data_IF_550931961274
#
_entry.id   IF_550931961274
#
_cell.length_a   1.000
_cell.length_b   1.000
_cell.length_c   1.000
_cell.angle_alpha   90.00
_cell.angle_beta   90.00
_cell.angle_gamma   90.00
#
_symmetry.space_group_name_H-M   'P 1'
#
loop_
_entity.id
_entity.type
_entity.pdbx_description
1 polymer ?
#
# COMPACT_ATOMS: atom_id res chain seq x y z
N UNK A 1 -20.83 -13.27 -1.57
CA UNK A 1 -20.98 -12.23 -2.60
C UNK A 1 -19.39 -10.89 -2.69
N UNK A 2 -18.82 -11.43 -1.73
CA UNK A 2 -17.40 -10.88 -1.32
C UNK A 2 -16.05 -11.70 -2.04
N UNK A 3 -16.00 -13.49 -2.60
CA UNK A 3 -15.83 -13.94 -2.91
C UNK A 3 -15.75 -13.68 -4.69
N UNK A 4 -17.17 -13.41 -4.94
CA UNK A 4 -17.33 -12.95 -6.79
C UNK A 4 -16.49 -11.44 -6.48
N UNK A 5 -16.57 -10.79 -5.89
CA UNK A 5 -15.67 -9.31 -5.61
C UNK A 5 -14.59 -9.70 -6.00
N UNK A 6 -13.87 -10.55 -5.40
CA UNK A 6 -12.65 -11.05 -5.14
C UNK A 6 -11.79 -12.20 -6.33
N UNK A 7 -12.69 -12.69 -6.92
CA UNK A 7 -12.55 -13.51 -8.62
C UNK A 7 -12.40 -12.38 -9.25
N UNK A 8 -13.60 -11.35 -9.37
CA UNK A 8 -13.62 -10.49 -10.38
C UNK A 8 -12.56 -9.82 -10.81
N UNK A 9 -12.15 -9.42 -9.24
CA UNK A 9 -10.75 -8.00 -9.57
C UNK A 9 -9.37 -8.85 -9.77
N UNK A 10 -9.65 -10.51 -8.91
CA UNK A 10 -8.03 -11.08 -9.27
C UNK A 10 -8.30 -12.25 -10.86
N UNK A 11 -8.97 -11.59 -11.44
CA UNK A 11 -8.81 -11.70 -13.20
C UNK A 11 -8.60 -11.27 -13.94
N UNK A 12 -9.20 -9.45 -13.39
CA UNK A 12 -8.33 -8.72 -14.22
C UNK A 12 -6.61 -8.57 -13.99
N UNK A 13 -5.79 -9.40 -14.70
CA UNK A 13 -4.42 -9.24 -15.01
C UNK A 13 -3.77 -8.41 -15.46
N UNK A 14 -4.42 -8.26 -16.73
CA UNK A 14 -4.48 -7.12 -17.61
C UNK A 14 -4.95 -5.86 -17.64
N UNK A 15 -5.10 -5.34 -18.41
CA UNK A 15 -6.11 -3.63 -18.59
C UNK A 15 -7.60 -3.66 -18.03
N UNK A 16 -8.01 -2.75 -17.25
CA UNK A 16 -8.93 -2.58 -16.54
C UNK A 16 -10.36 -3.27 -17.70
N UNK A 17 -11.15 -3.45 -16.76
CA UNK A 17 -12.80 -4.11 -17.44
C UNK A 17 -13.80 -3.71 -17.15
N UNK A 18 -15.04 -4.31 -17.61
CA UNK A 18 -16.28 -3.79 -16.85
C UNK A 18 -16.06 -4.22 -15.46
N UNK A 19 -16.37 -3.52 -14.22
CA UNK A 19 -16.29 -4.49 -13.13
C UNK A 19 -17.54 -4.84 -12.80
N UNK A 20 -18.66 -4.29 -12.87
CA UNK A 20 -20.07 -4.76 -12.36
C UNK A 20 -20.39 -5.81 -13.29
N UNK A 21 -20.00 -6.43 -14.88
CA UNK A 21 -20.39 -7.40 -15.71
C UNK A 21 -19.04 -8.45 -15.46
N UNK A 22 -17.71 -7.75 -14.62
CA UNK A 22 -16.59 -8.94 -14.33
C UNK A 22 -17.58 -9.74 -12.80
N UNK A 23 -17.82 -9.05 -12.27
CA UNK A 23 -18.96 -9.43 -10.80
C UNK A 23 -20.04 -10.39 -10.86
N UNK A 24 -20.96 -10.04 -12.11
CA UNK A 24 -21.83 -10.83 -12.83
C UNK A 24 -21.51 -12.06 -12.99
N UNK A 25 -20.35 -11.95 -13.44
CA UNK A 25 -20.48 -13.08 -14.61
C UNK A 25 -19.76 -14.50 -12.99
N UNK A 26 -19.35 -14.07 -12.81
CA UNK A 26 -18.40 -14.93 -11.42
C UNK A 26 -20.06 -15.35 -10.89
N UNK A 27 -20.70 -14.48 -10.34
CA UNK A 27 -22.03 -14.77 -9.99
C UNK A 27 -23.14 -15.81 -10.66
N UNK A 28 -22.95 -15.34 -11.53
CA UNK A 28 -23.53 -16.32 -13.06
C UNK A 28 -23.12 -17.81 -12.99
N UNK A 29 -21.66 -17.69 -12.80
CA UNK A 29 -20.93 -18.73 -12.86
C UNK A 29 -21.42 -19.83 -11.73
N UNK A 30 -21.51 -19.30 -10.45
CA UNK A 30 -22.05 -19.69 -9.00
C UNK A 30 -23.83 -20.03 -9.14
N UNK A 31 -24.38 -19.73 -9.63
CA UNK A 31 -26.22 -19.73 -9.74
C UNK A 31 -26.67 -18.91 -8.93
N UNK A 32 -25.50 -17.84 -8.11
CA UNK A 32 -26.15 -16.73 -7.36
C UNK A 32 -27.00 -15.32 -8.00
N UNK A 33 -27.49 -14.79 -7.91
CA UNK A 33 -28.10 -13.47 -8.29
C UNK A 33 -27.35 -12.54 -7.01
N UNK A 34 -26.55 -11.75 -7.57
CA UNK A 34 -26.57 -10.15 -7.20
C UNK A 34 -27.72 -9.00 -6.74
N UNK A 35 -27.90 -8.25 -5.72
CA UNK A 35 -28.26 -7.62 -5.17
C UNK A 35 -27.65 -6.22 -5.22
N UNK A 36 -27.77 -5.34 -5.87
CA UNK A 36 -27.18 -3.68 -5.19
C UNK A 36 -25.36 -4.33 -5.85
N UNK A 37 -24.70 -5.21 -6.84
CA UNK A 37 -23.40 -4.62 -6.88
C UNK A 37 -22.55 -3.49 -6.61
N UNK A 38 -23.33 -2.42 -6.69
CA UNK A 38 -22.33 -0.96 -6.60
C UNK A 38 -22.41 -1.10 -4.81
N UNK A 39 -22.88 -1.10 -4.45
CA UNK A 39 -23.21 -0.64 -2.79
C UNK A 39 -22.29 -1.33 -2.29
N UNK A 40 -22.64 -2.82 -2.39
CA UNK A 40 -21.78 -3.69 -1.71
C UNK A 40 -20.58 -3.50 -1.70
N UNK A 41 -20.14 -3.00 -3.06
CA UNK A 41 -18.56 -2.59 -3.15
C UNK A 41 -18.27 -1.47 -2.91
N UNK A 42 -19.14 -0.24 -2.78
CA UNK A 42 -19.11 1.05 -1.67
C UNK A 42 -19.21 0.79 -0.38
N UNK A 43 -19.56 -0.33 0.07
CA UNK A 43 -19.20 -0.10 1.22
C UNK A 43 -17.82 -0.92 2.09
N UNK A 44 -17.37 -2.48 1.03
CA UNK A 44 -15.93 -2.56 0.97
C UNK A 44 -15.35 -1.61 0.91
N UNK A 45 -15.34 -0.80 -0.53
CA UNK A 45 -14.39 0.22 -0.59
C UNK A 45 -14.18 1.26 1.33
N UNK A 46 -15.14 1.79 0.97
CA UNK A 46 -14.96 2.79 2.59
C UNK A 46 -14.79 1.87 3.57
N UNK A 47 -14.67 0.75 3.55
CA UNK A 47 -14.15 -0.13 4.68
C UNK A 47 -12.93 0.11 5.33
N UNK A 48 -12.19 -0.57 6.52
CA UNK A 48 -11.34 0.02 6.52
C UNK A 48 -9.79 -0.43 6.11
N UNK A 49 -8.67 -0.03 6.14
CA UNK A 49 -8.04 -0.60 5.41
C UNK A 49 -7.05 -2.00 5.13
N UNK A 50 -7.60 -2.95 6.05
CA UNK A 50 -7.15 -4.15 5.95
C UNK A 50 -8.30 -5.11 5.45
N UNK A 51 -9.34 -4.64 4.80
CA UNK A 51 -10.78 -5.22 3.99
C UNK A 51 -9.88 -5.75 2.41
N UNK A 52 -9.97 -6.71 2.24
CA UNK A 52 -9.47 -7.54 1.38
C UNK A 52 -10.00 -7.73 0.10
N UNK A 53 -11.43 -6.76 -0.04
CA UNK A 53 -11.64 -6.00 -1.40
C UNK A 53 -10.77 -4.85 -1.75
N UNK A 54 -10.91 -4.04 -0.65
CA UNK A 54 -10.38 -2.64 -0.77
C UNK A 54 -9.06 -2.68 -1.19
N UNK A 55 -8.40 -3.85 -0.57
CA UNK A 55 -6.64 -3.70 -0.38
C UNK A 55 -6.17 -4.38 -2.05
N UNK A 56 -7.09 -5.44 -2.33
CA UNK A 56 -6.89 -5.79 -3.91
C UNK A 56 -6.98 -4.71 -5.14
N UNK A 57 -8.24 -3.84 -4.95
CA UNK A 57 -8.95 -2.49 -5.95
C UNK A 57 -7.72 -1.58 -5.36
N UNK A 58 -7.18 -1.82 -4.39
CA UNK A 58 -5.94 -0.34 -4.16
C UNK A 58 -4.67 -0.69 -4.92
N UNK A 59 -4.52 -2.60 -4.96
CA UNK A 59 -3.40 -2.76 -5.72
C UNK A 59 -3.81 -2.77 -7.24
N UNK A 60 -4.84 -3.16 -7.60
CA UNK A 60 -4.60 -3.11 -9.05
C UNK A 60 -5.31 -1.24 -9.44
N UNK A 61 -5.37 -0.79 -8.92
CA UNK A 61 -5.58 0.96 -9.60
C UNK A 61 -4.28 1.60 -9.48
N UNK A 62 -3.15 1.05 -8.04
CA UNK A 62 -1.69 1.34 -8.16
C UNK A 62 -1.27 1.06 -9.49
N UNK A 63 -1.47 -0.30 -9.80
CA UNK A 63 -0.59 -1.23 -10.78
C UNK A 63 -0.95 -0.49 -12.21
N UNK A 64 -2.52 -0.30 -12.68
CA UNK A 64 -2.87 0.61 -14.00
C UNK A 64 -2.49 2.31 -13.78
N UNK A 65 -2.68 2.40 -12.40
CA UNK A 65 -2.09 4.06 -12.61
C UNK A 65 -0.67 4.18 -13.41
N UNK A 66 0.13 3.12 -12.46
CA UNK A 66 2.16 3.27 -12.99
C UNK A 66 2.23 2.02 -14.30
N UNK A 67 1.21 1.92 -15.27
CA UNK A 67 1.40 1.18 -16.53
C UNK A 67 1.80 2.96 -17.59
N UNK A 68 2.97 1.57 -18.14
CA UNK A 68 3.53 2.71 -19.44
C UNK A 68 2.36 3.17 -20.38
N UNK A 69 2.35 4.12 -20.86
CA UNK A 69 2.08 5.05 -21.83
C UNK A 69 1.91 4.22 -23.09
N UNK A 70 3.06 3.25 -23.84
CA UNK A 70 2.77 2.52 -24.68
C UNK A 70 1.72 1.58 -24.70
N UNK A 71 1.18 0.92 -23.81
CA UNK A 71 0.23 0.01 -23.69
C UNK A 71 -1.01 0.45 -23.89
N UNK A 72 -1.74 -0.24 -25.01
CA UNK A 72 -2.75 0.02 -25.65
C UNK A 72 -4.03 0.24 -25.35
N UNK A 73 -4.61 -0.04 -24.01
CA UNK A 73 -5.53 0.74 -23.02
C UNK A 73 -5.12 2.05 -22.54
N UNK A 74 -4.22 2.20 -22.42
CA UNK A 74 -3.90 3.70 -22.24
C UNK A 74 -4.41 4.62 -22.50
N UNK A 75 -4.34 4.62 -24.02
CA UNK A 75 -4.60 5.74 -24.92
C UNK A 75 -3.30 6.78 -24.94
N UNK A 76 -2.02 6.65 -24.43
CA UNK A 76 -1.04 7.38 -24.43
C UNK A 76 -1.11 8.58 -23.12
N UNK A 77 -2.13 8.25 -22.38
CA UNK A 77 -2.29 9.00 -20.85
C UNK A 77 -1.43 9.22 -20.27
N UNK A 78 -0.60 9.89 -19.59
CA UNK A 78 0.50 9.79 -18.52
C UNK A 78 0.23 8.49 -17.48
N UNK A 79 1.40 8.27 -17.21
CA UNK A 79 1.32 7.58 -16.04
C UNK A 79 1.54 8.03 -14.67
N UNK A 80 0.27 7.61 -13.64
CA UNK A 80 0.04 8.13 -12.75
C UNK A 80 -0.33 9.49 -12.50
N UNK A 81 -1.40 10.31 -13.28
CA UNK A 81 -2.28 10.72 -13.29
C UNK A 81 -3.85 11.51 -13.06
N UNK A 82 -4.11 12.03 -12.99
CA UNK A 82 -5.90 12.70 -12.93
C UNK A 82 -6.58 11.83 -13.84
N UNK A 83 -5.92 12.12 -15.62
CA UNK A 83 -6.22 11.93 -16.51
C UNK A 83 -6.28 9.76 -16.95
N UNK A 84 -5.09 9.31 -16.50
CA UNK A 84 -4.90 7.84 -16.00
C UNK A 84 -5.77 7.35 -15.46
N UNK A 85 -6.27 8.07 -14.20
CA UNK A 85 -7.31 7.34 -13.27
C UNK A 85 -8.78 7.83 -14.11
N UNK A 86 -9.36 8.90 -14.64
CA UNK A 86 -10.61 8.95 -15.05
C UNK A 86 -10.54 8.19 -16.46
N UNK A 87 -9.25 7.41 -17.21
CA UNK A 87 -9.81 6.41 -18.62
C UNK A 87 -9.63 4.55 -17.60
N UNK A 88 -9.56 5.06 -16.31
CA UNK A 88 -9.63 3.53 -15.90
C UNK A 88 -11.04 3.41 -15.12
N UNK A 89 -11.48 4.91 -14.66
CA UNK A 89 -12.65 4.59 -14.07
C UNK A 89 -13.91 3.98 -15.56
N UNK A 90 -13.77 5.22 -16.82
CA UNK A 90 -14.27 4.97 -17.96
C UNK A 90 -14.26 3.22 -18.55
N UNK A 91 -13.09 2.73 -18.62
CA UNK A 91 -12.69 1.26 -18.77
C UNK A 91 -13.82 -0.36 -17.63
N UNK A 92 -13.37 0.49 -16.25
CA UNK A 92 -14.20 -0.04 -15.29
C UNK A 92 -15.64 0.08 -15.48
N UNK A 93 -15.92 1.04 -16.45
CA UNK A 93 -18.19 0.76 -16.41
C UNK A 93 -18.44 1.70 -15.21
N UNK A 94 -17.59 1.97 -13.82
CA UNK A 94 -17.91 2.38 -12.99
C UNK A 94 -19.38 3.77 -12.66
N UNK A 95 -20.20 3.76 -11.84
CA UNK A 95 -20.92 4.87 -11.48
C UNK A 95 -20.35 6.12 -11.26
N UNK A 96 -21.11 7.18 -10.98
CA UNK A 96 -20.46 8.28 -10.19
C UNK A 96 -20.56 8.04 -8.67
N UNK A 97 -21.18 7.49 -8.11
CA UNK A 97 -21.56 7.27 -6.82
C UNK A 97 -20.02 5.95 -6.67
N UNK A 98 -19.90 5.26 -7.26
CA UNK A 98 -18.46 4.30 -7.38
C UNK A 98 -17.58 5.10 -6.97
N UNK A 99 -17.42 6.20 -8.19
CA UNK A 99 -16.33 7.20 -8.60
C UNK A 99 -15.88 8.25 -7.44
N UNK A 100 -16.88 8.50 -6.63
CA UNK A 100 -16.86 9.37 -5.34
C UNK A 100 -16.19 8.41 -4.55
N UNK A 101 -16.56 7.22 -4.34
CA UNK A 101 -16.07 6.35 -3.07
C UNK A 101 -15.07 6.01 -2.91
N UNK A 102 -14.45 6.13 -4.00
CA UNK A 102 -13.02 5.35 -4.72
C UNK A 102 -11.93 6.79 -5.02
N UNK A 103 -12.35 8.02 -5.27
CA UNK A 103 -11.76 9.25 -4.85
C UNK A 103 -11.19 9.75 -3.26
N UNK A 104 -12.81 9.15 -2.14
CA UNK A 104 -12.74 9.55 -0.86
C UNK A 104 -11.97 8.52 -0.40
N UNK A 105 -11.88 7.45 -0.62
CA UNK A 105 -10.81 6.28 -0.10
C UNK A 105 -9.82 5.66 -0.10
N UNK A 106 -9.41 5.91 -1.73
CA UNK A 106 -8.39 5.56 -2.73
C UNK A 106 -8.30 6.44 -3.74
N UNK A 107 -7.66 8.03 -3.11
CA UNK A 107 -7.53 8.68 -4.22
C UNK A 107 -5.93 8.74 -5.04
N UNK A 108 -6.49 9.11 -6.36
CA UNK A 108 -5.43 9.34 -7.83
C UNK A 108 -3.88 9.92 -6.57
N UNK A 109 -3.45 9.87 -7.13
CA UNK A 109 -1.75 10.55 -7.02
C UNK A 109 -2.33 12.28 -7.16
N UNK A 110 -1.55 13.05 -6.61
CA UNK A 110 -1.63 14.46 -6.96
C UNK A 110 -0.73 15.41 -6.66
N UNK A 111 0.38 14.87 -7.78
CA UNK A 111 1.22 15.27 -7.45
C UNK A 111 2.38 14.52 -6.36
N UNK A 112 3.96 14.89 -6.88
CA UNK A 112 4.90 15.29 -5.81
C UNK A 112 4.43 16.08 -4.81
N UNK A 113 3.56 16.18 -3.66
CA UNK A 113 3.47 16.71 -2.27
C UNK A 113 4.73 16.57 -2.15
N UNK A 114 5.23 17.69 -1.48
CA UNK A 114 6.66 17.84 -0.61
C UNK A 114 5.73 17.42 0.94
N UNK A 115 6.09 15.80 0.93
CA UNK A 115 5.99 15.65 2.26
C UNK A 115 7.25 15.82 2.83
N UNK A 116 6.85 17.35 3.89
CA UNK A 116 7.30 17.24 4.58
C UNK A 116 8.16 16.38 5.82
N UNK A 117 8.24 15.47 6.05
CA UNK A 117 8.81 14.80 7.46
C UNK A 117 9.65 15.75 8.00
N UNK A 118 9.10 16.63 8.28
CA UNK A 118 10.01 17.33 9.09
C UNK A 118 8.96 18.24 10.25
N UNK A 119 8.76 18.59 11.33
CA UNK A 119 8.78 19.52 12.08
C UNK A 119 10.09 20.17 12.64
N UNK A 120 10.30 21.11 11.81
CA UNK A 120 11.84 21.32 12.96
C UNK A 120 11.89 21.84 14.22
N UNK A 121 10.58 21.74 15.03
CA UNK A 121 10.62 22.06 16.38
C UNK A 121 10.35 20.87 17.35
N UNK A 122 10.31 19.42 16.33
CA UNK A 122 10.01 17.90 17.20
C UNK A 122 11.47 17.21 16.38
N UNK A 123 12.27 17.78 16.02
CA UNK A 123 13.77 16.97 16.24
C UNK A 123 14.28 16.68 17.32
N UNK A 124 13.81 15.30 17.82
CA UNK A 124 13.68 14.53 18.95
C UNK A 124 15.34 13.58 18.75
N UNK A 125 16.34 14.37 19.58
CA UNK A 125 17.66 13.40 19.07
C UNK A 125 16.88 12.10 19.95
N UNK A 126 16.45 10.64 18.90
CA UNK A 126 16.05 9.89 19.61
C UNK A 126 16.58 8.83 19.92
N UNK A 127 17.97 9.08 20.55
CA UNK A 127 18.89 8.41 20.28
C UNK A 127 19.87 8.96 21.25
N UNK A 128 19.42 9.52 22.52
CA UNK A 128 20.40 10.15 23.83
C UNK A 128 21.44 9.20 24.16
N UNK A 129 21.69 9.85 24.79
CA UNK A 129 23.35 8.61 25.88
C UNK A 129 22.19 8.22 27.23
N UNK A 130 21.06 8.79 27.95
CA UNK A 130 20.03 8.27 28.30
C UNK A 130 19.08 7.00 27.85
N UNK A 131 19.04 7.00 26.80
CA UNK A 131 18.24 5.94 26.03
C UNK A 131 19.35 4.79 26.02
N UNK A 132 20.22 4.93 26.13
CA UNK A 132 21.44 4.11 25.94
C UNK A 132 21.66 3.32 27.27
N UNK A 133 21.86 4.19 27.92
CA UNK A 133 22.09 3.80 29.13
C UNK A 133 20.86 2.76 29.98
N UNK A 134 19.81 2.93 29.21
CA UNK A 134 18.56 2.50 29.90
C UNK A 134 17.96 1.22 28.66
N UNK A 135 18.48 1.45 27.68
CA UNK A 135 18.36 -0.12 26.61
C UNK A 135 19.69 -0.58 26.07
N UNK A 136 20.50 -0.96 27.15
CA UNK A 136 21.86 -1.61 27.31
C UNK A 136 21.29 -3.21 27.19
N UNK A 137 20.42 -3.48 27.13
CA UNK A 137 19.64 -5.19 26.96
C UNK A 137 20.94 -5.94 26.46
N UNK A 138 20.88 -5.98 25.04
CA UNK A 138 21.45 -6.76 24.10
C UNK A 138 23.61 -6.19 24.10
N UNK A 139 23.50 -5.18 24.72
CA UNK A 139 25.01 -5.47 24.62
C UNK A 139 25.87 -5.61 25.65
N UNK A 140 24.91 -5.68 26.80
CA UNK A 140 25.85 -6.39 27.81
C UNK A 140 25.95 -8.19 27.47
N UNK A 141 25.38 -8.75 26.27
CA UNK A 141 25.31 -10.34 25.93
C UNK A 141 26.10 -9.77 24.75
N UNK A 142 26.39 -9.03 24.08
CA UNK A 142 27.38 -8.87 22.87
C UNK A 142 28.53 -8.88 23.59
N UNK A 143 28.94 -7.66 24.40
CA UNK A 143 30.32 -7.89 24.97
C UNK A 143 30.78 -9.17 25.69
N UNK A 144 29.68 -9.85 26.52
CA UNK A 144 30.46 -10.98 27.14
C UNK A 144 30.67 -11.85 26.01
N UNK A 145 29.66 -12.06 24.69
CA UNK A 145 30.27 -12.86 23.71
C UNK A 145 31.67 -12.59 23.05
N UNK A 146 32.06 -11.51 23.16
CA UNK A 146 33.08 -11.47 22.09
C UNK A 146 34.28 -10.84 22.86
N UNK A 147 34.22 -11.01 24.45
CA UNK A 147 35.31 -11.15 25.24
C UNK A 147 35.26 -12.86 25.52
N UNK A 148 34.29 -13.45 25.48
CA UNK A 148 34.47 -15.15 25.82
C UNK A 148 34.59 -16.23 24.83
N UNK A 149 34.25 -15.32 24.08
CA UNK A 149 33.54 -16.35 22.57
C UNK A 149 34.67 -16.18 21.47
N UNK A 150 35.23 -14.70 21.53
CA UNK A 150 35.92 -14.29 20.36
C UNK A 150 37.20 -14.01 20.86
N UNK A 151 37.58 -13.78 22.15
CA UNK A 151 38.73 -13.54 22.60
C UNK A 151 39.25 -11.99 22.21
N UNK A 152 38.52 -11.42 21.87
CA UNK A 152 38.61 -9.70 21.44
C UNK A 152 39.05 -9.29 22.85
N UNK A 153 40.25 -8.40 23.30
CA UNK A 153 41.08 -7.63 24.07
C UNK A 153 40.02 -6.59 24.41
N UNK A 154 39.95 -6.60 25.53
CA UNK A 154 39.02 -5.26 25.97
C UNK A 154 39.09 -3.93 25.67
N UNK A 155 40.53 -3.56 25.21
CA UNK A 155 40.92 -2.24 24.44
C UNK A 155 40.02 -1.99 23.05
N UNK A 156 39.83 -3.06 22.82
CA UNK A 156 39.22 -3.19 21.62
C UNK A 156 37.78 -2.98 21.31
N UNK A 157 37.03 -3.64 22.44
CA UNK A 157 35.96 -3.60 22.79
C UNK A 157 35.37 -2.23 23.36
N UNK A 158 36.32 -1.72 24.08
CA UNK A 158 36.71 -0.05 24.70
C UNK A 158 35.94 0.69 23.40
N UNK A 159 37.08 0.57 22.79
CA UNK A 159 37.02 1.48 21.35
C UNK A 159 35.77 1.05 20.32
N UNK A 160 35.29 0.07 20.24
CA UNK A 160 34.18 -0.26 19.64
C UNK A 160 32.67 0.89 20.60
N UNK A 161 32.84 0.68 22.04
CA UNK A 161 32.09 1.38 22.93
C UNK A 161 32.05 3.20 22.71
N UNK A 162 33.41 3.50 22.39
CA UNK A 162 33.93 4.94 22.25
C UNK A 162 33.31 5.50 20.50
N UNK A 163 33.67 4.68 19.86
CA UNK A 163 32.97 5.05 18.23
C UNK A 163 31.59 4.93 17.72
N UNK A 164 30.65 4.59 18.93
CA UNK A 164 29.59 3.87 18.61
C UNK A 164 28.64 5.51 19.68
N UNK A 165 29.66 6.47 19.89
CA UNK A 165 29.23 7.23 20.66
C UNK A 165 29.30 8.58 19.71
#
# INVERSE_FOLDING_TARGET
MEDHLLNALSGMTGAPTPLIRAIQFYADGAGDTLREPSDELCRHISAGSNDPVRKLLHTHLGRWDWEADTVPWTQGTEANTLERRARIYQLLEIDDTLRKALDENIPPFQGAMPVIINDPRQIRDWYTLDFRKRHNFYWTKVREFLETTRGIKEDAINSINAASD
#
